data_IF_556627310943
#
_entry.id   IF_556627310943
#
_cell.length_a   1.000
_cell.length_b   1.000
_cell.length_c   1.000
_cell.angle_alpha   90.00
_cell.angle_beta   90.00
_cell.angle_gamma   90.00
#
_symmetry.space_group_name_H-M   'P 1'
#
loop_
_entity.id
_entity.type
_entity.pdbx_description
1 polymer ?
#
# COMPACT_ATOMS: atom_id res chain seq x y z
N UNK A 1 7.37 41.26 7.68
CA UNK A 1 8.02 41.19 6.71
C UNK A 1 8.19 39.66 5.98
N UNK A 2 7.93 39.98 4.57
CA UNK A 2 7.70 38.68 3.67
C UNK A 2 8.87 37.47 3.88
N UNK A 3 9.97 37.87 4.07
CA UNK A 3 11.05 37.18 3.44
C UNK A 3 12.09 37.02 4.97
N UNK A 4 11.68 35.57 5.48
CA UNK A 4 12.83 35.47 6.88
C UNK A 4 14.56 35.61 6.26
N UNK A 5 15.01 36.33 6.95
CA UNK A 5 16.19 36.82 6.34
C UNK A 5 17.79 35.90 7.18
N UNK A 6 17.27 35.15 7.97
CA UNK A 6 18.06 34.12 8.64
C UNK A 6 18.23 32.95 8.02
N UNK A 7 18.54 32.02 7.39
CA UNK A 7 18.86 30.80 7.58
C UNK A 7 18.66 29.42 8.39
N UNK A 8 18.14 28.52 8.30
CA UNK A 8 17.98 27.24 9.18
C UNK A 8 19.78 27.27 9.72
N UNK A 9 19.97 27.18 11.31
CA UNK A 9 21.70 26.78 11.21
C UNK A 9 22.75 27.49 11.37
N UNK A 10 22.51 28.95 11.04
CA UNK A 10 23.73 29.81 10.68
C UNK A 10 24.09 30.07 12.55
N UNK A 11 25.18 30.22 12.28
CA UNK A 11 26.01 30.76 13.28
C UNK A 11 26.24 32.11 14.16
N UNK A 12 25.87 31.94 15.25
CA UNK A 12 25.40 33.26 16.01
C UNK A 12 23.82 33.95 15.72
N UNK A 13 23.27 32.94 15.12
CA UNK A 13 21.32 33.65 14.92
C UNK A 13 20.68 32.41 15.91
N UNK A 14 19.71 33.82 16.08
CA UNK A 14 18.21 32.69 16.69
C UNK A 14 17.24 32.36 15.18
N UNK A 15 16.90 31.21 15.90
CA UNK A 15 15.72 30.88 15.25
C UNK A 15 14.07 30.10 15.90
N UNK A 16 12.97 30.40 15.20
CA UNK A 16 11.79 30.39 15.76
C UNK A 16 11.43 29.34 15.54
N UNK A 17 10.45 28.59 16.09
CA UNK A 17 9.59 27.55 16.27
C UNK A 17 8.89 27.54 14.76
N UNK A 18 8.49 28.58 14.38
CA UNK A 18 8.33 28.83 12.97
C UNK A 18 8.96 27.97 11.91
N UNK A 19 10.33 28.58 12.24
CA UNK A 19 10.95 27.92 10.83
C UNK A 19 11.54 26.70 11.07
N UNK A 20 11.50 25.82 12.31
CA UNK A 20 11.72 24.39 12.51
C UNK A 20 10.28 23.78 11.89
N UNK A 21 9.06 24.50 12.13
CA UNK A 21 7.62 23.84 11.56
C UNK A 21 8.19 24.17 9.98
N UNK A 22 8.94 24.40 9.39
CA UNK A 22 8.82 24.98 8.43
C UNK A 22 9.59 24.17 7.52
N UNK A 23 10.76 23.80 8.22
CA UNK A 23 12.02 22.32 7.98
C UNK A 23 11.19 21.11 8.18
N UNK A 24 10.37 20.78 8.77
CA UNK A 24 9.47 19.28 9.26
C UNK A 24 8.36 19.41 7.66
N UNK A 25 8.07 20.66 7.40
CA UNK A 25 7.13 20.79 6.15
C UNK A 25 8.01 20.58 5.12
N UNK A 26 9.50 20.51 4.52
CA UNK A 26 10.29 20.80 3.45
C UNK A 26 10.61 19.21 3.86
N UNK A 27 10.91 18.09 4.97
CA UNK A 27 11.16 17.24 4.98
C UNK A 27 9.95 16.22 4.49
N UNK A 28 9.22 16.47 4.76
CA UNK A 28 7.70 16.05 4.71
C UNK A 28 7.19 16.29 3.40
N UNK A 29 7.87 17.17 2.45
CA UNK A 29 7.45 17.26 1.14
C UNK A 29 5.81 17.89 0.92
N UNK A 30 5.86 19.08 1.74
CA UNK A 30 4.32 18.58 2.36
C UNK A 30 3.69 18.26 2.44
N UNK A 31 3.50 17.00 2.66
CA UNK A 31 3.13 15.81 2.96
C UNK A 31 2.66 15.48 4.74
N UNK A 32 1.43 14.99 5.12
CA UNK A 32 1.44 14.62 6.24
C UNK A 32 0.95 12.86 6.17
N UNK A 33 1.11 12.22 7.73
CA UNK A 33 0.92 10.92 8.36
C UNK A 33 1.56 10.55 9.08
N UNK A 34 1.20 9.09 9.43
CA UNK A 34 2.11 8.45 10.05
C UNK A 34 3.58 8.02 9.34
N UNK A 35 5.00 8.11 10.09
CA UNK A 35 6.24 8.17 9.51
C UNK A 35 6.52 6.21 8.83
N UNK A 36 6.02 5.34 9.70
CA UNK A 36 6.39 4.15 9.41
C UNK A 36 4.68 3.08 8.98
N UNK A 37 4.73 2.15 8.26
CA UNK A 37 3.99 1.17 7.97
C UNK A 37 3.10 0.91 9.80
N UNK A 38 3.96 0.50 10.61
CA UNK A 38 3.04 0.36 12.00
C UNK A 38 3.08 1.10 12.73
N UNK A 39 2.96 2.71 12.89
CA UNK A 39 3.42 3.56 13.74
C UNK A 39 1.97 4.26 13.95
N UNK A 40 1.74 4.34 15.12
CA UNK A 40 0.18 5.07 15.73
C UNK A 40 -1.21 3.60 15.34
N UNK A 41 -0.80 2.61 14.96
CA UNK A 41 -1.63 1.48 14.82
C UNK A 41 -2.81 1.76 15.97
N UNK A 42 -3.87 1.58 15.33
CA UNK A 42 -5.22 1.83 16.37
C UNK A 42 -5.66 0.36 16.48
N UNK A 43 -5.82 -0.49 17.48
CA UNK A 43 -6.32 -1.62 18.01
C UNK A 43 -7.38 -1.82 18.55
N UNK A 44 -8.40 -2.90 19.09
CA UNK A 44 -9.16 -3.43 20.00
C UNK A 44 -8.36 -3.60 21.15
N UNK A 45 -8.97 -3.01 22.73
CA UNK A 45 -8.00 -3.27 23.77
C UNK A 45 -7.81 -5.00 23.88
N UNK A 46 -6.42 -5.65 24.65
CA UNK A 46 -6.61 -6.88 24.73
C UNK A 46 -7.26 -7.38 25.42
N UNK A 47 -8.14 -6.67 26.83
CA UNK A 47 -9.32 -7.34 27.24
C UNK A 47 -10.13 -6.33 26.88
N UNK A 48 -11.55 -7.24 26.27
CA UNK A 48 -12.83 -6.52 26.12
C UNK A 48 -13.06 -4.88 26.63
N UNK A 49 -13.18 -3.80 26.41
CA UNK A 49 -13.02 -2.96 27.18
C UNK A 49 -14.11 -1.44 26.01
N UNK A 50 -14.60 -0.39 26.86
CA UNK A 50 -15.17 0.75 26.05
C UNK A 50 -14.28 1.89 25.87
N UNK A 51 -13.18 0.93 24.48
CA UNK A 51 -11.78 2.32 24.42
C UNK A 51 -10.98 1.34 22.95
N UNK A 52 -9.98 2.02 22.72
CA UNK A 52 -9.03 1.43 21.86
C UNK A 52 -7.69 2.01 22.23
N UNK A 53 -6.94 0.58 21.80
CA UNK A 53 -5.64 0.84 21.97
C UNK A 53 -4.17 1.52 20.65
N UNK A 54 -3.87 2.46 21.28
CA UNK A 54 -2.84 3.14 19.76
C UNK A 54 -1.17 3.19 20.37
N UNK A 55 -0.77 2.18 19.31
CA UNK A 55 0.76 1.79 19.23
C UNK A 55 1.75 2.37 19.53
N UNK A 56 3.06 2.04 19.32
CA UNK A 56 3.90 3.17 19.15
C UNK A 56 4.20 3.46 18.04
N UNK A 57 5.28 4.94 17.80
CA UNK A 57 4.95 5.18 16.70
C UNK A 57 5.34 6.81 16.16
N UNK A 58 5.39 7.56 15.43
CA UNK A 58 5.46 8.75 14.76
C UNK A 58 4.75 9.26 13.92
N UNK A 59 4.52 10.67 13.60
CA UNK A 59 3.35 10.90 12.41
C UNK A 59 4.15 12.62 12.15
N UNK A 60 3.76 13.02 10.89
CA UNK A 60 3.87 14.56 10.67
C UNK A 60 2.52 15.20 10.28
N UNK A 61 2.21 15.96 11.20
CA UNK A 61 0.84 16.98 10.79
C UNK A 61 1.03 18.16 10.44
N UNK A 62 0.02 18.44 9.75
CA UNK A 62 0.00 19.73 8.84
C UNK A 62 -0.52 20.69 9.53
N UNK A 63 -0.16 22.01 9.84
CA UNK A 63 -0.53 22.86 10.39
C UNK A 63 -1.83 23.38 9.29
N UNK A 64 -2.87 23.98 9.64
CA UNK A 64 -4.09 24.01 9.01
C UNK A 64 -4.56 25.74 8.97
N UNK A 65 -4.10 25.87 10.10
CA UNK A 65 -5.01 27.20 10.56
C UNK A 65 -4.75 28.73 9.44
N UNK A 66 -3.24 28.71 9.24
CA UNK A 66 -2.49 29.44 8.73
C UNK A 66 -1.18 28.79 7.72
N UNK A 67 -1.03 29.48 6.60
CA UNK A 67 0.02 28.87 5.63
C UNK A 67 1.53 28.79 6.04
N UNK A 68 1.88 29.89 6.76
CA UNK A 68 3.05 29.86 7.08
C UNK A 68 3.04 29.20 8.60
N UNK A 69 2.39 28.35 9.27
CA UNK A 69 1.87 27.35 10.36
C UNK A 69 3.43 26.79 10.23
N UNK A 70 3.39 26.04 9.40
CA UNK A 70 4.52 24.99 8.67
C UNK A 70 3.86 23.17 9.11
N UNK A 71 4.55 22.31 9.36
CA UNK A 71 4.52 20.87 9.90
C UNK A 71 5.22 20.57 11.51
N UNK A 72 4.45 19.95 11.95
CA UNK A 72 4.48 18.95 13.62
C UNK A 72 5.13 17.77 13.11
N UNK A 73 5.99 17.79 14.13
CA UNK A 73 6.73 15.90 14.24
C UNK A 73 5.81 15.67 15.73
N UNK A 74 5.01 14.47 15.45
CA UNK A 74 4.08 13.79 17.08
C UNK A 74 4.68 12.32 16.98
N UNK A 75 5.49 12.06 18.44
CA UNK A 75 5.35 10.07 18.25
C UNK A 75 4.43 10.24 19.81
N UNK A 76 4.64 8.79 20.22
CA UNK A 76 4.16 7.95 20.81
C UNK A 76 4.99 6.91 21.28
N UNK A 77 4.84 6.93 22.61
CA UNK A 77 6.53 5.91 23.20
C UNK A 77 5.31 4.71 23.73
N UNK A 78 5.67 3.74 23.65
CA UNK A 78 4.41 2.67 24.10
C UNK A 78 2.83 2.59 23.68
N UNK A 79 2.18 1.95 24.07
CA UNK A 79 0.89 1.90 23.72
C UNK A 79 0.13 2.89 25.24
N UNK A 80 -1.20 3.34 24.26
CA UNK A 80 -1.86 4.55 25.21
C UNK A 80 -3.09 4.02 24.72
N UNK A 81 -4.56 4.36 25.60
CA UNK A 81 -5.77 3.99 25.81
C UNK A 81 -6.41 5.67 25.45
N UNK A 82 -7.05 4.92 24.88
CA UNK A 82 -8.22 6.12 24.79
C UNK A 82 -9.61 5.57 24.80
N UNK A 83 -10.19 5.95 25.61
CA UNK A 83 -11.86 6.29 25.44
C UNK A 83 -12.93 6.27 24.41
N UNK A 84 -13.54 5.19 24.23
CA UNK A 84 -14.60 5.54 23.12
C UNK A 84 -15.95 5.57 23.86
N UNK A 85 -16.74 6.17 24.08
CA UNK A 85 -18.18 6.60 24.58
C UNK A 85 -19.17 5.30 24.13
N UNK A 86 -19.96 4.61 25.08
CA UNK A 86 -20.85 4.00 24.50
C UNK A 86 -21.50 3.93 23.29
N UNK A 87 -22.89 3.64 22.56
CA UNK A 87 -23.67 4.03 21.63
C UNK A 87 -25.21 3.63 22.53
N UNK A 88 -26.16 4.53 22.15
CA UNK A 88 -27.62 4.14 22.74
C UNK A 88 -28.11 2.91 21.94
N UNK A 89 -28.97 3.19 21.56
CA UNK A 89 -29.91 2.74 20.40
C UNK A 89 -29.59 2.98 19.05
N UNK A 90 -29.09 3.75 18.59
CA UNK A 90 -28.56 4.30 17.31
C UNK A 90 -27.14 4.02 17.08
N UNK A 91 -26.81 3.65 16.34
CA UNK A 91 -25.28 2.97 15.71
C UNK A 91 -24.89 4.31 15.34
N UNK A 92 -23.40 4.80 15.59
CA UNK A 92 -22.51 5.65 14.96
C UNK A 92 -21.26 5.68 14.72
N UNK A 93 -20.72 6.38 13.57
CA UNK A 93 -19.41 6.47 13.72
C UNK A 93 -18.64 7.37 14.19
N UNK A 94 -17.12 7.34 14.97
CA UNK A 94 -16.51 7.91 15.45
C UNK A 94 -14.88 8.13 15.29
N UNK A 95 -14.63 9.01 14.84
CA UNK A 95 -12.86 9.17 14.31
C UNK A 95 -12.09 9.65 15.15
N UNK A 96 -11.04 8.48 15.45
CA UNK A 96 -9.85 8.64 15.84
C UNK A 96 -8.93 9.32 15.17
N UNK A 97 -8.66 10.91 15.93
CA UNK A 97 -6.89 11.92 15.14
C UNK A 97 -6.33 11.86 16.58
N UNK A 98 -4.96 11.97 15.42
CA UNK A 98 -4.19 13.13 16.75
C UNK A 98 -3.57 14.11 15.96
N UNK A 99 -4.07 15.26 16.73
CA UNK A 99 -4.01 16.54 16.38
C UNK A 99 -2.93 17.39 17.73
N UNK A 100 -2.70 18.27 16.97
CA UNK A 100 -2.07 19.72 17.53
C UNK A 100 -2.94 20.84 17.58
N UNK A 101 -2.92 21.53 18.56
CA UNK A 101 -3.47 22.67 19.15
C UNK A 101 -2.25 23.60 19.83
N UNK A 102 -1.91 24.55 18.46
CA UNK A 102 -0.85 25.34 18.54
C UNK A 102 -1.31 26.54 19.34
N UNK A 103 -0.60 27.40 20.55
CA UNK A 103 -1.59 28.60 20.70
C UNK A 103 -1.32 29.96 19.96
N UNK A 104 -0.04 29.75 19.34
CA UNK A 104 0.02 30.62 18.56
C UNK A 104 -0.19 30.91 17.21
N UNK A 105 -1.43 29.67 16.94
CA UNK A 105 -2.54 30.38 15.60
C UNK A 105 -3.76 29.62 16.28
N UNK A 106 -3.83 28.51 16.93
CA UNK A 106 -5.44 28.19 17.54
C UNK A 106 -5.36 27.93 18.43
N UNK A 107 -6.40 27.71 19.43
CA UNK A 107 -7.38 26.75 20.31
C UNK A 107 -6.33 27.94 21.68
N UNK A 108 -6.57 27.00 22.97
CA UNK A 108 -6.32 28.42 24.42
C UNK A 108 -5.75 27.44 25.27
N UNK A 109 -4.65 26.64 25.14
CA UNK A 109 -3.84 25.54 25.60
C UNK A 109 -2.75 26.11 25.49
N UNK A 110 -2.29 26.20 27.47
CA UNK A 110 -0.68 26.62 27.53
C UNK A 110 0.25 25.59 27.40
N UNK A 111 1.42 26.00 26.70
CA UNK A 111 2.23 25.63 26.98
C UNK A 111 3.15 25.17 28.03
N UNK A 112 3.63 24.01 28.18
CA UNK A 112 4.01 23.93 29.79
C UNK A 112 3.10 22.96 30.97
N UNK A 113 2.00 23.74 30.36
CA UNK A 113 0.85 23.16 31.14
C UNK A 113 -0.12 21.86 30.33
N UNK A 114 -0.60 22.33 29.09
CA UNK A 114 -1.38 21.41 28.71
C UNK A 114 -0.62 20.45 27.75
N UNK A 115 -1.22 19.37 27.41
CA UNK A 115 -0.75 18.64 25.93
C UNK A 115 -0.89 19.25 24.36
N UNK A 116 -0.33 19.87 23.98
CA UNK A 116 -0.67 20.73 22.65
C UNK A 116 -0.70 19.29 21.38
N UNK A 117 -0.39 18.11 21.98
CA UNK A 117 -0.56 17.16 20.50
C UNK A 117 -1.03 15.97 22.06
N UNK A 118 -2.02 15.65 21.45
CA UNK A 118 -3.41 14.75 21.93
C UNK A 118 -4.32 13.97 20.99
N UNK A 119 -4.47 13.30 21.10
CA UNK A 119 -6.01 12.38 20.88
C UNK A 119 -7.18 12.85 21.39
N UNK A 120 -7.93 12.73 20.12
CA UNK A 120 -9.05 13.52 19.83
C UNK A 120 -9.69 12.57 18.94
N UNK A 121 -11.12 12.62 19.45
CA UNK A 121 -12.20 11.61 19.62
C UNK A 121 -13.54 12.19 18.64
N UNK A 122 -13.49 12.54 17.40
CA UNK A 122 -14.50 13.05 16.92
C UNK A 122 -16.14 12.46 16.28
N UNK A 123 -16.82 12.88 17.23
CA UNK A 123 -17.78 12.10 17.22
C UNK A 123 -18.90 12.34 15.89
N UNK A 124 -19.66 10.81 15.98
CA UNK A 124 -20.96 11.10 14.49
C UNK A 124 -20.05 11.93 13.47
N UNK A 125 -19.05 11.33 13.36
CA UNK A 125 -18.96 11.29 11.25
C UNK A 125 -19.78 10.61 10.77
N UNK A 126 -19.67 10.32 9.60
CA UNK A 126 -20.12 10.06 8.46
C UNK A 126 -19.76 8.32 8.48
N UNK A 127 -20.09 7.16 8.24
CA UNK A 127 -19.64 6.17 8.23
C UNK A 127 -18.52 5.61 6.57
N UNK A 128 -18.85 6.91 5.97
CA UNK A 128 -17.30 6.33 4.46
C UNK A 128 -16.58 7.85 5.44
N UNK A 129 -16.32 8.56 6.66
CA UNK A 129 -15.49 9.81 6.45
C UNK A 129 -14.10 8.40 6.38
N UNK A 130 -13.66 9.55 6.03
CA UNK A 130 -11.55 9.19 5.70
C UNK A 130 -10.76 10.35 6.35
N UNK A 131 -11.18 11.28 5.94
CA UNK A 131 -10.55 12.73 6.91
C UNK A 131 -10.53 13.28 7.56
N UNK A 132 -10.08 13.99 8.66
CA UNK A 132 -10.42 14.69 9.55
C UNK A 132 -11.06 16.27 9.26
N UNK A 133 -12.10 16.44 9.98
CA UNK A 133 -12.43 17.58 9.62
C UNK A 133 -11.79 18.67 9.31
N UNK A 134 -12.58 19.93 8.92
CA UNK A 134 -11.77 21.12 8.17
C UNK A 134 -11.43 21.80 8.82
N UNK A 135 -10.21 22.64 8.58
CA UNK A 135 -9.40 23.61 9.83
C UNK A 135 -8.79 22.80 10.87
N UNK A 136 -8.94 21.53 11.19
CA UNK A 136 -8.31 20.75 12.66
C UNK A 136 -6.65 20.41 12.09
N UNK A 137 -5.54 21.22 12.47
CA UNK A 137 -4.52 20.75 12.48
C UNK A 137 -4.09 19.12 13.12
N UNK A 138 -4.60 17.95 12.35
CA UNK A 138 -4.71 16.62 12.97
C UNK A 138 -4.73 15.74 11.38
N UNK A 139 -4.24 14.74 11.97
CA UNK A 139 -4.29 13.03 11.16
C UNK A 139 -5.15 12.62 11.48
N UNK A 140 -6.02 11.48 10.49
CA UNK A 140 -6.73 10.58 10.83
C UNK A 140 -5.93 9.46 10.90
N UNK A 141 -6.04 8.87 12.27
CA UNK A 141 -5.74 7.39 12.62
C UNK A 141 -6.91 5.94 12.41
N UNK A 142 -7.72 6.26 12.86
CA UNK A 142 -8.72 5.31 12.52
C UNK A 142 -10.38 5.88 12.52
N UNK A 143 -11.47 5.10 11.72
CA UNK A 143 -12.73 5.55 11.90
C UNK A 143 -13.51 4.11 12.99
N UNK A 144 -14.29 4.14 13.83
CA UNK A 144 -14.69 3.39 14.78
C UNK A 144 -16.38 3.22 14.61
N UNK A 145 -16.56 2.19 13.74
CA UNK A 145 -17.99 2.20 13.43
C UNK A 145 -18.70 1.70 14.54
N UNK A 146 -19.62 1.52 15.46
CA UNK A 146 -20.34 1.77 16.41
C UNK A 146 -21.52 1.20 16.13
N UNK A 147 -21.97 -0.32 16.54
CA UNK A 147 -23.18 -0.73 16.26
C UNK A 147 -23.98 0.25 17.20
N UNK A 148 -25.34 -0.26 17.56
CA UNK A 148 -26.56 0.32 18.56
C UNK A 148 -26.62 -0.48 19.84
N UNK A 149 -26.29 0.29 20.88
CA UNK A 149 -26.40 -0.64 21.90
C UNK A 149 -24.62 -1.45 21.98
N UNK A 150 -23.40 -0.75 21.82
CA UNK A 150 -22.81 -1.23 21.91
C UNK A 150 -21.54 -0.67 22.99
N UNK A 151 -20.81 -1.15 23.52
CA UNK A 151 -19.85 -0.67 24.82
C UNK A 151 -18.32 -1.08 24.60
N UNK A 152 -18.16 -2.65 24.27
CA UNK A 152 -17.22 -2.90 23.41
C UNK A 152 -16.37 -2.85 22.10
N UNK A 153 -15.22 -2.24 22.09
CA UNK A 153 -15.11 -1.85 21.00
C UNK A 153 -13.79 -3.39 20.01
N UNK A 154 -14.39 -3.80 18.83
CA UNK A 154 -13.66 -5.21 18.45
C UNK A 154 -12.65 -4.77 17.63
N UNK A 155 -11.93 -4.97 16.79
CA UNK A 155 -11.10 -5.12 15.50
C UNK A 155 -11.50 -4.73 14.08
N UNK A 156 -12.89 -5.49 14.52
CA UNK A 156 -13.63 -5.35 12.77
C UNK A 156 -14.65 -3.99 12.99
N UNK A 157 -14.56 -3.40 14.28
CA UNK A 157 -15.20 -1.84 14.24
C UNK A 157 -14.14 -0.92 13.67
N UNK A 158 -12.84 -1.00 13.69
CA UNK A 158 -11.74 -0.30 13.34
C UNK A 158 -11.29 -0.12 12.11
N UNK A 159 -11.92 0.68 11.39
CA UNK A 159 -11.37 1.07 10.35
C UNK A 159 -9.83 1.72 10.06
N UNK A 160 -8.83 0.87 9.90
CA UNK A 160 -7.64 2.30 9.47
C UNK A 160 -7.45 2.99 8.40
N UNK A 161 -7.06 4.80 8.68
CA UNK A 161 -7.47 5.50 7.86
C UNK A 161 -5.98 6.12 7.73
N UNK A 162 -4.96 5.72 8.69
CA UNK A 162 -3.15 6.25 8.49
C UNK A 162 -2.88 5.92 6.76
N UNK A 163 -1.79 6.87 7.29
CA UNK A 163 -1.54 7.27 5.64
C UNK A 163 -0.42 7.39 6.18
N UNK A 164 0.94 6.71 5.37
CA UNK A 164 2.58 7.48 5.77
C UNK A 164 2.71 8.53 5.25
N UNK A 165 2.99 9.63 5.65
CA UNK A 165 3.88 10.65 5.00
C UNK A 165 4.54 10.74 3.59
N UNK A 166 5.50 10.13 3.68
CA UNK A 166 6.87 9.95 2.70
C UNK A 166 6.84 8.20 2.30
N UNK A 167 6.05 7.91 1.48
CA UNK A 167 5.53 6.29 1.62
C UNK A 167 6.79 5.89 0.56
N UNK A 168 7.66 4.93 1.30
CA UNK A 168 8.86 4.17 0.58
C UNK A 168 8.47 3.59 -0.88
N UNK A 169 9.18 3.57 -1.85
CA UNK A 169 9.02 2.73 -3.34
C UNK A 169 10.11 2.04 -3.51
N UNK A 170 10.07 1.17 -4.40
CA UNK A 170 10.69 0.21 -4.99
C UNK A 170 10.57 -0.53 -6.23
N UNK A 171 11.12 -0.13 -7.35
CA UNK A 171 10.65 -0.91 -8.26
C UNK A 171 12.07 -0.98 -9.27
N UNK A 172 11.71 -2.55 -9.17
CA UNK A 172 12.66 -3.54 -10.01
C UNK A 172 12.20 -4.13 -10.98
N UNK A 173 13.43 -4.29 -12.33
CA UNK A 173 12.79 -5.35 -13.24
C UNK A 173 13.98 -6.15 -13.55
N UNK A 174 13.11 -7.10 -13.68
CA UNK A 174 13.91 -8.79 -13.93
C UNK A 174 13.64 -9.18 -15.38
N UNK A 175 14.84 -9.22 -16.32
CA UNK A 175 14.05 -9.90 -17.82
C UNK A 175 14.69 -11.27 -17.73
N UNK A 176 14.48 -12.31 -18.17
CA UNK A 176 14.41 -13.78 -18.46
C UNK A 176 14.03 -13.88 -20.20
N UNK A 177 15.44 -14.19 -20.26
CA UNK A 177 15.92 -14.84 -21.87
C UNK A 177 15.69 -16.45 -21.98
N UNK A 178 14.49 -17.02 -22.53
CA UNK A 178 14.37 -18.09 -22.77
C UNK A 178 15.87 -18.50 -23.10
N UNK A 179 16.13 -19.78 -23.91
CA UNK A 179 16.94 -20.62 -24.10
C UNK A 179 16.22 -21.75 -24.87
N UNK A 180 17.53 -22.33 -25.84
CA UNK A 180 17.03 -23.42 -26.70
C UNK A 180 16.95 -24.63 -25.70
N UNK A 181 16.31 -25.76 -25.99
CA UNK A 181 15.65 -26.15 -27.33
C UNK A 181 14.16 -25.41 -27.19
N UNK A 182 13.54 -25.46 -28.44
CA UNK A 182 12.16 -25.41 -27.90
C UNK A 182 11.46 -26.30 -27.47
N UNK A 183 10.91 -25.31 -26.54
CA UNK A 183 9.76 -26.32 -25.58
C UNK A 183 8.12 -25.57 -25.64
N UNK A 184 7.05 -26.81 -26.04
CA UNK A 184 6.01 -26.48 -25.89
C UNK A 184 4.93 -26.91 -25.47
N UNK A 185 3.50 -26.19 -25.18
CA UNK A 185 2.37 -26.96 -25.13
C UNK A 185 1.21 -26.97 -26.22
N UNK A 186 0.74 -27.54 -25.89
CA UNK A 186 -0.49 -28.21 -27.31
C UNK A 186 -1.56 -28.73 -26.59
N UNK A 187 -2.72 -29.23 -27.37
CA UNK A 187 -3.85 -29.94 -27.23
C UNK A 187 -5.04 -28.84 -26.72
N UNK A 188 -6.16 -29.18 -25.67
CA UNK A 188 -7.27 -28.35 -25.21
C UNK A 188 -7.19 -28.49 -24.05
N UNK A 189 -6.42 -28.49 -23.28
CA UNK A 189 -6.22 -28.65 -21.86
C UNK A 189 -6.39 -26.87 -21.06
N UNK A 190 -7.74 -26.95 -20.17
CA UNK A 190 -7.74 -25.62 -19.92
C UNK A 190 -6.23 -25.39 -18.40
N UNK A 191 -6.14 -26.43 -18.16
CA UNK A 191 -5.75 -25.99 -16.95
C UNK A 191 -3.92 -25.20 -17.06
N UNK A 192 -3.93 -24.25 -16.30
CA UNK A 192 -2.63 -23.30 -15.59
C UNK A 192 -1.36 -23.95 -15.27
N UNK A 193 -0.49 -24.52 -16.24
CA UNK A 193 0.56 -24.92 -16.15
C UNK A 193 1.76 -24.06 -16.05
N UNK A 194 2.99 -24.04 -15.74
CA UNK A 194 4.64 -23.05 -15.45
C UNK A 194 4.65 -23.73 -16.73
N UNK A 195 5.29 -22.42 -17.32
CA UNK A 195 5.46 -22.91 -18.81
C UNK A 195 6.35 -21.61 -19.39
N UNK A 196 7.42 -21.49 -19.67
CA UNK A 196 8.43 -22.65 -19.44
C UNK A 196 8.68 -23.09 -18.15
N UNK A 197 8.79 -24.60 -17.76
CA UNK A 197 9.12 -24.75 -16.26
C UNK A 197 9.93 -24.67 -15.85
N UNK A 198 10.32 -23.28 -15.70
CA UNK A 198 11.74 -22.49 -15.06
C UNK A 198 10.67 -21.68 -13.79
N UNK A 199 11.85 -21.41 -13.25
CA UNK A 199 11.49 -20.24 -12.55
C UNK A 199 12.49 -19.18 -13.07
N UNK A 200 11.59 -18.07 -13.63
CA UNK A 200 11.84 -17.00 -14.33
C UNK A 200 12.92 -16.00 -13.42
N UNK A 201 12.31 -15.50 -12.12
CA UNK A 201 13.36 -14.26 -11.18
C UNK A 201 13.10 -14.88 -9.62
N UNK A 202 13.48 -14.45 -8.78
CA UNK A 202 13.28 -14.44 -7.51
C UNK A 202 13.48 -13.23 -6.53
N UNK A 203 11.75 -12.74 -6.40
CA UNK A 203 11.64 -11.46 -6.01
C UNK A 203 11.83 -11.50 -4.81
N UNK A 204 12.63 -10.61 -4.18
CA UNK A 204 12.49 -10.07 -3.13
C UNK A 204 11.28 -9.02 -2.48
N UNK A 205 10.40 -9.38 -1.47
CA UNK A 205 8.99 -8.51 -1.01
C UNK A 205 9.91 -7.71 0.06
N UNK A 206 9.74 -6.56 0.41
CA UNK A 206 10.14 -5.91 1.11
C UNK A 206 9.14 -5.91 2.52
N UNK A 207 9.80 -6.19 3.90
CA UNK A 207 8.77 -6.29 5.21
C UNK A 207 8.26 -5.06 5.35
N UNK A 208 8.08 -4.15 4.73
CA UNK A 208 7.47 -3.14 4.66
C UNK A 208 6.27 -2.76 3.61
N UNK A 209 6.30 -3.73 2.43
CA UNK A 209 5.55 -3.67 1.43
C UNK A 209 4.19 -3.43 1.90
N UNK A 210 3.30 -2.84 1.68
CA UNK A 210 1.65 -3.31 2.13
C UNK A 210 0.64 -3.42 0.41
N UNK A 211 1.96 -3.02 -0.48
CA UNK A 211 1.24 -3.47 -2.21
C UNK A 211 2.46 -3.43 -3.11
N UNK A 212 1.98 -4.03 -4.15
CA UNK A 212 2.79 -4.58 -5.36
C UNK A 212 2.02 -4.66 -6.64
N UNK A 213 2.63 -4.01 -7.40
CA UNK A 213 2.24 -3.89 -8.92
C UNK A 213 3.15 -4.46 -10.04
N UNK A 214 2.86 -5.42 -10.90
CA UNK A 214 3.41 -5.88 -11.39
C UNK A 214 3.33 -6.17 -12.88
N UNK A 215 3.66 -5.72 -13.58
CA UNK A 215 3.99 -5.64 -15.34
C UNK A 215 4.57 -6.95 -15.90
N UNK A 216 3.85 -8.15 -16.48
CA UNK A 216 4.70 -9.52 -17.37
C UNK A 216 4.21 -9.21 -18.08
N UNK A 217 5.98 -9.19 -19.24
CA UNK A 217 5.26 -9.36 -20.70
C UNK A 217 6.14 -10.30 -21.07
N UNK A 218 5.46 -11.03 -22.05
CA UNK A 218 6.63 -12.16 -22.77
C UNK A 218 5.92 -11.66 -24.15
N UNK A 219 7.51 -11.31 -24.58
CA UNK A 219 7.87 -11.08 -26.49
C UNK A 219 8.08 -12.52 -26.81
N UNK A 220 7.97 -12.56 -28.36
CA UNK A 220 8.30 -13.67 -28.97
C UNK A 220 7.72 -14.69 -29.16
N UNK A 221 7.14 -15.11 -28.40
CA UNK A 221 6.00 -16.23 -28.11
C UNK A 221 5.51 -17.17 -29.05
N UNK A 222 6.35 -18.37 -29.62
CA UNK A 222 6.00 -18.93 -30.90
C UNK A 222 4.71 -19.73 -30.88
N UNK A 223 3.72 -19.18 -31.99
CA UNK A 223 2.86 -20.19 -32.53
C UNK A 223 2.93 -20.95 -33.41
N UNK A 224 2.33 -21.80 -33.66
CA UNK A 224 2.74 -23.02 -34.89
C UNK A 224 1.57 -24.17 -35.09
N UNK A 225 1.57 -25.17 -36.00
CA UNK A 225 0.64 -26.24 -36.06
C UNK A 225 -0.43 -25.94 -35.88
N UNK A 226 -1.58 -24.95 -36.21
CA UNK A 226 -2.51 -24.34 -36.48
C UNK A 226 -3.18 -23.54 -35.39
N UNK A 227 -4.69 -23.09 -35.69
CA UNK A 227 -5.13 -21.90 -34.88
C UNK A 227 -4.97 -22.54 -33.05
N UNK A 228 -4.21 -21.46 -32.45
CA UNK A 228 -4.21 -21.25 -31.05
C UNK A 228 -4.26 -20.09 -30.06
N UNK A 229 -4.98 -20.87 -29.33
CA UNK A 229 -6.23 -19.96 -28.48
C UNK A 229 -5.48 -20.87 -26.93
N UNK A 230 -5.01 -19.67 -25.86
CA UNK A 230 -4.63 -19.93 -24.86
C UNK A 230 -4.52 -19.07 -23.39
N UNK A 231 -4.26 -18.66 -22.62
CA UNK A 231 -3.68 -17.51 -21.78
C UNK A 231 -2.78 -17.65 -21.52
N UNK A 232 -2.33 -16.56 -20.99
CA UNK A 232 -0.99 -16.04 -19.91
C UNK A 232 -1.30 -15.51 -18.84
N UNK A 233 -0.31 -15.75 -18.09
CA UNK A 233 -0.45 -14.83 -16.25
C UNK A 233 0.89 -15.54 -15.92
N UNK A 234 0.83 -14.95 -14.53
CA UNK A 234 1.83 -15.10 -13.76
C UNK A 234 1.54 -16.14 -12.49
N UNK A 235 2.91 -16.08 -11.65
CA UNK A 235 2.60 -17.19 -10.37
C UNK A 235 3.45 -16.44 -9.48
N UNK A 236 3.25 -15.63 -8.45
CA UNK A 236 4.30 -15.41 -7.48
C UNK A 236 4.23 -16.62 -6.16
N UNK A 237 5.31 -17.18 -5.40
CA UNK A 237 5.92 -18.04 -5.16
C UNK A 237 4.87 -19.61 -5.52
N UNK A 238 4.29 -20.40 -4.26
CA UNK A 238 3.32 -21.03 -4.44
C UNK A 238 2.02 -21.09 -4.33
N UNK A 239 1.76 -19.69 -3.82
CA UNK A 239 0.51 -19.05 -3.16
C UNK A 239 -0.28 -18.24 -3.50
N UNK A 240 0.59 -17.30 -4.44
CA UNK A 240 -0.24 -16.21 -5.22
C UNK A 240 -0.32 -16.57 -6.55
N UNK A 241 -1.22 -17.20 -7.39
CA UNK A 241 -1.22 -17.36 -8.80
C UNK A 241 -2.39 -15.67 -9.04
N UNK A 242 -1.74 -15.09 -9.97
CA UNK A 242 -3.04 -13.93 -10.45
C UNK A 242 -3.94 -14.36 -11.10
N UNK A 243 -5.06 -13.38 -10.62
CA UNK A 243 -6.93 -14.10 -11.05
C UNK A 243 -6.78 -13.76 -13.11
N UNK A 244 -6.16 -12.85 -12.84
CA UNK A 244 -6.66 -12.75 -14.21
C UNK A 244 -5.77 -12.55 -14.95
N UNK A 245 -6.07 -12.86 -16.47
CA UNK A 245 -5.19 -13.36 -17.57
C UNK A 245 -5.42 -12.96 -18.96
N UNK A 246 -4.22 -12.94 -19.64
CA UNK A 246 -4.68 -12.40 -21.05
C UNK A 246 -4.60 -13.29 -22.09
N UNK A 247 -5.57 -13.03 -22.91
CA UNK A 247 -6.13 -13.68 -23.92
C UNK A 247 -4.65 -13.91 -25.40
N UNK A 248 -4.42 -15.35 -25.34
CA UNK A 248 -4.05 -15.65 -26.65
C UNK A 248 -4.60 -16.30 -27.42
N UNK A 249 -5.10 -15.33 -28.87
CA UNK A 249 -6.36 -15.84 -29.45
C UNK A 249 -5.72 -15.25 -31.18
N UNK A 250 -5.04 -16.78 -32.23
CA UNK A 250 -4.62 -16.68 -32.95
C UNK A 250 -5.29 -17.29 -34.33
N UNK A 251 -5.71 -17.24 -35.15
CA UNK A 251 -6.67 -17.77 -36.34
C UNK A 251 -6.05 -17.45 -37.42
N UNK A 252 -4.36 -18.31 -37.80
CA UNK A 252 -3.53 -17.75 -38.49
C UNK A 252 -3.36 -19.24 -39.51
N UNK A 253 -3.75 -20.28 -38.86
CA UNK A 253 -3.70 -21.44 -39.45
C UNK A 253 -2.65 -21.85 -38.88
N UNK A 254 -1.57 -22.75 -39.78
CA UNK A 254 -0.21 -23.58 -39.65
C UNK A 254 1.33 -22.79 -40.19
N UNK A 255 0.76 -21.60 -40.64
CA UNK A 255 2.16 -21.28 -40.39
C UNK A 255 3.55 -21.09 -38.59
N UNK A 256 4.48 -20.70 -39.06
CA UNK A 256 5.04 -20.79 -37.82
C UNK A 256 4.83 -18.76 -37.75
N UNK A 257 4.53 -18.32 -36.23
CA UNK A 257 4.00 -17.18 -36.13
C UNK A 257 5.39 -16.98 -34.90
N UNK A 258 4.83 -15.23 -34.58
CA UNK A 258 5.75 -14.92 -33.15
C UNK A 258 4.94 -13.54 -32.95
N UNK A 259 4.22 -13.99 -31.42
CA UNK A 259 3.43 -12.43 -31.08
C UNK A 259 4.52 -11.42 -30.85
N UNK A 260 3.95 -10.43 -30.51
CA UNK A 260 5.07 -9.35 -30.76
C UNK A 260 5.36 -9.08 -29.23
N UNK A 261 4.18 -8.95 -28.57
CA UNK A 261 4.31 -8.86 -27.40
C UNK A 261 2.94 -9.57 -26.07
N UNK A 262 3.18 -10.47 -25.33
CA UNK A 262 1.60 -10.81 -24.16
C UNK A 262 1.55 -9.56 -23.14
N UNK A 263 1.22 -8.85 -22.52
CA UNK A 263 1.43 -8.27 -21.41
C UNK A 263 0.35 -8.10 -20.62
N UNK A 264 0.45 -8.52 -19.35
CA UNK A 264 -0.49 -8.51 -18.31
C UNK A 264 -0.08 -7.55 -17.08
N UNK A 265 -1.07 -6.56 -16.63
CA UNK A 265 -0.87 -5.71 -15.06
C UNK A 265 -1.72 -6.06 -14.10
N UNK A 266 -1.04 -6.33 -12.92
CA UNK A 266 -1.99 -6.96 -12.00
C UNK A 266 -1.39 -6.12 -10.56
N UNK A 267 -2.11 -6.08 -9.40
CA UNK A 267 -1.71 -5.12 -8.16
C UNK A 267 -2.04 -6.18 -7.47
N UNK A 268 -0.98 -6.64 -6.68
CA UNK A 268 -0.78 -7.21 -5.51
C UNK A 268 -1.16 -6.77 -3.72
N UNK A 269 -2.47 -7.44 -3.46
CA UNK A 269 -2.30 -6.61 -1.71
C UNK A 269 -1.55 -7.47 -1.20
N UNK A 270 -0.53 -7.10 -0.17
CA UNK A 270 0.11 -7.20 0.59
C UNK A 270 -0.26 -7.40 1.59
N UNK A 271 -1.43 -6.74 2.12
CA UNK A 271 -1.85 -6.50 3.40
C UNK A 271 -3.15 -7.64 3.66
N UNK A 272 -3.66 -7.99 3.16
CA UNK A 272 -4.27 -9.61 3.32
C UNK A 272 -3.28 -10.90 4.10
N UNK A 273 -3.80 -11.83 4.49
CA UNK A 273 -3.19 -13.09 5.10
C UNK A 273 -2.60 -13.73 4.40
N UNK A 274 -2.66 -13.77 3.14
CA UNK A 274 -1.65 -14.41 1.91
C UNK A 274 -1.29 -13.09 1.69
N UNK A 275 -1.05 -11.96 1.27
CA UNK A 275 0.43 -11.08 1.41
C UNK A 275 0.87 -10.63 2.45
N UNK A 276 0.57 -10.75 3.50
CA UNK A 276 1.23 -10.67 4.73
C UNK A 276 2.23 -11.85 5.25
N UNK A 277 1.59 -12.75 5.11
CA UNK A 277 2.79 -14.12 4.51
C UNK A 277 4.02 -14.17 3.73
N UNK A 278 4.18 -13.39 3.07
CA UNK A 278 4.77 -12.84 1.31
C UNK A 278 6.22 -11.75 1.65
N UNK A 279 5.54 -11.10 2.34
CA UNK A 279 6.35 -9.92 3.00
C UNK A 279 7.93 -10.24 3.95
N UNK A 280 9.22 -9.71 3.54
CA UNK A 280 10.16 -10.03 4.15
C UNK A 280 10.96 -11.21 3.40
N UNK A 281 10.68 -11.90 2.65
CA UNK A 281 10.50 -13.01 1.73
C UNK A 281 10.97 -13.32 0.58
N UNK A 282 11.84 -14.19 0.13
CA UNK A 282 12.15 -13.95 -1.72
C UNK A 282 11.09 -15.28 -2.12
N UNK A 283 10.70 -14.77 -3.33
CA UNK A 283 9.39 -15.59 -3.77
C UNK A 283 9.92 -16.01 -5.27
N UNK A 284 9.83 -16.83 -5.67
CA UNK A 284 10.22 -17.60 -7.00
C UNK A 284 8.69 -16.81 -7.61
N UNK A 285 9.04 -16.32 -9.33
CA UNK A 285 8.49 -15.87 -10.15
C UNK A 285 8.30 -17.04 -11.59
N UNK A 286 7.29 -17.17 -12.20
CA UNK A 286 6.74 -18.15 -12.76
C UNK A 286 5.79 -17.67 -13.33
N UNK A 287 5.90 -17.42 -15.50
CA UNK A 287 5.11 -17.71 -16.36
C UNK A 287 4.07 -19.28 -16.23
N UNK A 288 2.49 -18.64 -15.99
CA UNK A 288 1.61 -19.50 -16.37
C UNK A 288 1.24 -19.40 -17.69
N UNK A 289 0.82 -20.53 -18.27
CA UNK A 289 0.21 -20.42 -19.66
C UNK A 289 -0.74 -22.12 -19.67
N UNK A 290 -1.80 -21.65 -20.83
CA UNK A 290 -2.34 -22.91 -20.80
C UNK A 290 -3.31 -23.00 -22.13
N UNK A 291 -3.54 -23.88 -23.04
CA UNK A 291 -4.67 -23.86 -23.82
C UNK A 291 -6.16 -24.04 -24.02
N UNK A 292 -6.79 -24.18 -24.62
CA UNK A 292 -8.02 -23.75 -24.33
C UNK A 292 -8.78 -24.91 -25.42
N UNK A 293 -10.10 -24.76 -25.66
CA UNK A 293 -11.20 -26.44 -26.39
C UNK A 293 -10.84 -26.55 -27.47
N UNK A 294 -11.01 -24.93 -28.27
CA UNK A 294 -10.72 -25.37 -29.27
C UNK A 294 -9.22 -24.79 -30.46
N UNK A 295 -8.22 -25.09 -28.68
CA UNK A 295 -6.64 -25.21 -29.73
C UNK A 295 -6.21 -26.67 -30.60
N UNK A 296 -6.17 -26.00 -31.85
CA UNK A 296 -5.76 -27.01 -32.85
C UNK A 296 -3.56 -26.95 -33.18
N UNK A 297 -3.05 -25.48 -32.61
CA UNK A 297 -1.79 -25.39 -32.54
C UNK A 297 -0.69 -25.41 -31.75
N UNK A 298 0.36 -24.93 -31.25
CA UNK A 298 1.34 -24.94 -29.60
C UNK A 298 1.32 -23.71 -29.85
N UNK A 299 1.90 -23.38 -28.25
CA UNK A 299 2.37 -22.70 -27.83
C UNK A 299 3.67 -22.86 -27.31
N UNK A 300 4.69 -22.43 -28.04
CA UNK A 300 5.85 -22.29 -27.85
C UNK A 300 7.23 -20.78 -27.46
N UNK A 301 8.03 -21.89 -26.58
CA UNK A 301 9.23 -20.86 -26.00
C UNK A 301 10.41 -21.22 -26.41
N UNK A 302 11.49 -20.20 -26.88
CA UNK A 302 12.43 -20.80 -27.21
C UNK A 302 13.35 -19.69 -27.16
N UNK A 303 14.58 -19.88 -28.16
CA UNK A 303 15.88 -19.08 -28.01
C UNK A 303 15.52 -17.59 -27.99
N UNK A 304 14.72 -17.38 -28.81
CA UNK A 304 13.99 -15.84 -29.04
C UNK A 304 12.88 -15.44 -28.37
N UNK A 305 12.20 -15.88 -27.61
CA UNK A 305 11.55 -15.29 -26.38
C UNK A 305 11.98 -14.79 -25.19
N UNK A 306 11.62 -13.46 -25.13
CA UNK A 306 11.61 -13.15 -23.64
C UNK A 306 10.84 -12.80 -22.83
N UNK A 307 11.21 -12.39 -21.20
CA UNK A 307 9.97 -12.49 -20.53
C UNK A 307 10.59 -10.99 -19.74
N UNK A 308 9.74 -9.98 -19.21
CA UNK A 308 9.88 -8.72 -18.36
C UNK A 308 9.11 -8.67 -17.68
N UNK A 309 9.65 -8.89 -16.25
CA UNK A 309 8.86 -8.89 -15.15
C UNK A 309 9.42 -7.52 -14.04
N UNK A 310 8.15 -6.61 -13.97
CA UNK A 310 8.54 -5.42 -13.63
C UNK A 310 7.48 -4.88 -12.52
N UNK A 311 8.30 -5.19 -11.24
CA UNK A 311 7.66 -4.92 -9.94
C UNK A 311 8.37 -3.71 -9.48
N UNK A 312 6.98 -2.83 -8.69
CA UNK A 312 7.05 -1.71 -7.94
C UNK A 312 6.22 -1.99 -6.64
N UNK A 313 7.30 -2.12 -5.61
CA UNK A 313 6.63 -2.22 -4.02
C UNK A 313 6.19 -0.97 -3.90
N UNK A 314 5.08 -0.68 -2.83
CA UNK A 314 4.67 0.78 -2.31
C UNK A 314 4.35 0.54 -1.13
N UNK A 315 4.67 1.32 0.21
CA UNK A 315 4.36 1.64 1.37
C UNK A 315 3.59 1.37 1.57
N UNK A 316 2.80 1.31 2.92
CA UNK A 316 1.52 1.36 3.23
C UNK A 316 1.33 1.13 4.80
N UNK A 317 0.22 1.83 5.28
CA UNK A 317 -0.04 1.02 6.93
C UNK A 317 -0.11 -0.44 6.96
N UNK A 318 -0.09 -0.92 7.56
CA UNK A 318 -0.11 -1.96 8.12
C UNK A 318 -1.19 -2.41 9.26
#
# INVERSE_FOLDING_TARGET
MALHPTPIATTGAEHTAQQFRMMIKDLARGNQGITSATDLRVTALETPGAGVQIGNGSATIAGKVSPIQGHYNAYNIGVDTVPISATGGTPRSDMLILRVEDPEYEGTRVPGVDPLVFWDVVPNVSSSATTVPAGYSAIPLARIDLPASTATITNSMITDLRQITNPRRERVLYPYYAQNPLVEISGTSETWKTFPNVIMANIAIPSWAATGKVVFTAGGIRLDDGNVFGGFRYMLGSIFEAAEWVSIDDNQGTPLRRLGALMMVDNINLKGVVGASLRGTTQPFRSRMRTRAANNGKIGVDGATSFTIDVEFTEGPL
#
